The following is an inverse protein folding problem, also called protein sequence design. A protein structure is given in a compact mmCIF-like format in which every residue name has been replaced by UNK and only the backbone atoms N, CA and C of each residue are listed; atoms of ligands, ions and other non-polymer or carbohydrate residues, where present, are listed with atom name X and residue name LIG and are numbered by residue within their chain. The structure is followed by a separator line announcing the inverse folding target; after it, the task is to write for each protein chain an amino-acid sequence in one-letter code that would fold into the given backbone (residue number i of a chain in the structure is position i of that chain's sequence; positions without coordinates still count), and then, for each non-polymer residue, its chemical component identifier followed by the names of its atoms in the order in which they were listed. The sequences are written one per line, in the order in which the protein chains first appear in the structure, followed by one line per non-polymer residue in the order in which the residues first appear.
data_IF_826188669098
#
_entry.id   IF_826188669098
#
_cell.length_a   1.000
_cell.length_b   1.000
_cell.length_c   1.000
_cell.angle_alpha   90.00
_cell.angle_beta   90.00
_cell.angle_gamma   90.00
#
_symmetry.space_group_name_H-M   'P 1'
#
loop_
_entity.id
_entity.type
_entity.pdbx_description
1 polymer ?
#
# COMPACT_ATOMS: atom_id res chain seq x y z
N UNK A 1 0.25 4.39 -25.99
CA UNK A 1 -0.15 5.41 -25.09
C UNK A 1 -0.77 4.97 -23.78
N UNK A 2 -1.69 3.46 -24.03
CA UNK A 2 -2.45 2.80 -23.09
C UNK A 2 -1.38 2.27 -22.04
N UNK A 3 -0.41 1.28 -22.42
CA UNK A 3 1.20 1.36 -21.27
C UNK A 3 1.00 2.21 -20.08
N UNK A 4 1.08 3.59 -20.61
CA UNK A 4 1.06 4.68 -19.67
C UNK A 4 0.05 5.06 -18.39
N UNK A 5 -0.80 5.07 -19.49
CA UNK A 5 -2.44 4.78 -18.52
C UNK A 5 -2.31 3.66 -17.39
N UNK A 6 -2.10 2.87 -17.64
CA UNK A 6 -2.68 1.28 -17.25
C UNK A 6 -1.19 0.97 -15.72
N UNK A 7 -0.12 2.01 -15.92
CA UNK A 7 1.26 2.71 -15.12
C UNK A 7 1.28 3.67 -13.98
N UNK A 8 0.53 4.98 -14.42
CA UNK A 8 0.06 5.78 -14.09
C UNK A 8 -0.87 6.43 -14.68
N UNK A 9 -2.30 6.19 -14.44
CA UNK A 9 -3.84 6.96 -13.96
C UNK A 9 -3.31 8.14 -13.00
N UNK A 10 -4.54 8.93 -13.40
CA UNK A 10 -3.98 10.13 -12.08
C UNK A 10 -4.95 10.18 -11.20
N UNK A 11 -5.29 8.85 -10.63
CA UNK A 11 -5.98 8.66 -9.32
C UNK A 11 -5.00 8.99 -8.44
N UNK A 12 -5.75 9.73 -6.73
CA UNK A 12 -5.12 9.51 -5.49
C UNK A 12 -4.51 8.40 -5.61
N UNK A 13 -3.54 7.96 -6.05
CA UNK A 13 -3.22 6.66 -5.20
C UNK A 13 -2.29 7.09 -3.66
N UNK A 14 -3.05 6.27 -2.84
CA UNK A 14 -2.48 6.45 -1.29
C UNK A 14 -1.28 6.11 -1.54
N UNK A 15 -0.19 7.64 -1.01
CA UNK A 15 1.02 7.01 -0.71
C UNK A 15 1.18 6.30 0.24
N UNK A 16 0.34 6.83 0.95
CA UNK A 16 1.22 5.83 2.15
C UNK A 16 0.96 4.22 2.06
N UNK A 17 -0.09 3.65 1.72
CA UNK A 17 -0.27 2.29 0.98
C UNK A 17 1.23 1.46 0.41
N UNK A 18 1.43 2.77 -0.20
CA UNK A 18 2.66 2.45 -1.31
C UNK A 18 4.02 2.20 -0.33
N UNK A 19 3.91 3.46 0.78
CA UNK A 19 5.30 3.50 1.41
C UNK A 19 5.32 1.76 2.05
N UNK A 20 4.48 1.72 2.96
CA UNK A 20 3.17 0.20 3.90
C UNK A 20 4.31 -0.94 3.05
N UNK A 21 3.59 -1.49 1.75
CA UNK A 21 3.86 -2.08 1.23
C UNK A 21 5.45 -2.37 0.50
N UNK A 22 6.10 -0.93 0.14
CA UNK A 22 7.63 -1.40 -0.29
C UNK A 22 8.43 -1.32 1.48
N UNK A 23 7.91 -0.98 2.08
CA UNK A 23 8.78 -1.17 3.59
C UNK A 23 9.70 0.14 3.31
N UNK A 24 8.92 1.04 2.62
CA UNK A 24 9.95 2.77 3.15
C UNK A 24 9.30 3.30 3.99
N UNK A 25 9.99 3.70 4.62
CA UNK A 25 9.14 4.95 5.70
C UNK A 25 9.11 6.35 5.08
N UNK A 26 8.11 6.39 5.13
CA UNK A 26 7.25 8.22 4.75
C UNK A 26 8.56 9.22 4.90
N UNK A 27 8.35 10.06 3.86
CA UNK A 27 9.08 11.25 3.62
C UNK A 27 9.03 12.23 4.86
N UNK A 28 7.48 12.28 5.54
CA UNK A 28 7.21 12.91 6.55
C UNK A 28 8.34 12.09 7.73
N UNK A 29 8.10 10.65 8.01
CA UNK A 29 8.51 10.11 8.96
C UNK A 29 9.86 10.42 9.16
N UNK A 30 10.58 10.04 7.75
CA UNK A 30 11.90 10.02 7.36
C UNK A 30 12.48 11.43 8.11
N UNK A 31 11.76 12.60 7.88
CA UNK A 31 12.32 13.97 8.08
C UNK A 31 12.32 14.59 9.68
N UNK A 32 10.90 14.00 10.26
CA UNK A 32 10.33 13.85 11.61
C UNK A 32 11.61 12.98 12.32
N UNK A 33 12.31 11.98 11.67
CA UNK A 33 12.90 11.30 12.43
C UNK A 33 14.50 12.25 12.79
N UNK A 34 15.02 12.65 11.30
CA UNK A 34 15.90 13.29 11.04
C UNK A 34 16.16 14.82 11.81
N UNK A 35 14.96 15.57 12.41
CA UNK A 35 14.35 16.23 13.07
C UNK A 35 14.87 15.93 14.74
N UNK A 36 14.32 15.23 15.06
CA UNK A 36 14.41 14.50 16.17
C UNK A 36 16.11 14.23 16.50
N UNK A 37 16.05 13.62 15.83
CA UNK A 37 18.23 13.08 15.89
C UNK A 37 18.87 14.16 15.62
N UNK A 38 18.67 15.33 15.44
CA UNK A 38 19.75 16.71 14.87
C UNK A 38 19.69 17.16 16.35
N UNK A 39 17.72 17.38 16.97
CA UNK A 39 17.81 18.39 18.49
C UNK A 39 18.72 17.36 19.67
N UNK A 40 18.22 15.98 19.73
CA UNK A 40 19.23 15.17 20.21
C UNK A 40 20.68 15.05 20.92
N UNK A 41 20.76 14.95 19.52
CA UNK A 41 22.23 14.91 19.04
C UNK A 41 23.01 15.96 19.36
N UNK A 42 22.69 17.54 19.15
CA UNK A 42 23.55 18.52 19.11
C UNK A 42 23.23 19.36 20.52
N UNK A 43 21.72 19.22 21.49
CA UNK A 43 21.77 19.59 22.82
C UNK A 43 22.98 19.17 23.63
N UNK A 44 23.22 18.10 23.37
CA UNK A 44 24.51 17.65 24.27
C UNK A 44 25.53 17.95 24.07
N UNK A 45 25.83 18.73 22.99
CA UNK A 45 27.06 18.83 22.28
C UNK A 45 27.77 20.36 22.45
N UNK A 46 29.10 19.87 22.95
CA UNK A 46 30.11 21.16 22.62
C UNK A 46 30.67 22.06 21.58
N UNK A 47 29.80 21.51 20.34
CA UNK A 47 29.88 22.71 19.53
C UNK A 47 29.31 24.03 19.35
N UNK A 48 29.23 24.79 18.34
CA UNK A 48 29.04 25.87 17.92
C UNK A 48 27.20 25.47 18.00
N UNK A 49 27.29 24.75 17.42
CA UNK A 49 25.29 24.20 17.50
C UNK A 49 24.79 24.33 18.45
N UNK A 50 25.39 23.40 19.48
CA UNK A 50 24.91 22.84 20.60
C UNK A 50 24.84 24.41 21.24
N UNK A 51 25.81 25.09 21.26
CA UNK A 51 25.74 26.40 22.43
C UNK A 51 24.50 27.20 21.51
N UNK A 52 24.40 27.69 20.11
CA UNK A 52 23.12 28.26 19.82
C UNK A 52 21.81 27.03 19.97
N UNK A 53 21.61 26.25 20.08
CA UNK A 53 20.45 25.32 20.43
C UNK A 53 20.50 25.53 22.41
N UNK A 54 21.31 26.51 22.86
CA UNK A 54 21.17 26.21 24.44
C UNK A 54 20.49 27.89 24.42
N UNK A 55 20.87 28.64 23.37
CA UNK A 55 20.69 30.00 23.64
C UNK A 55 19.37 30.46 23.12
N UNK A 56 18.58 31.02 23.94
CA UNK A 56 17.53 31.62 23.76
C UNK A 56 17.41 32.71 22.34
N UNK A 57 16.78 31.89 21.09
CA UNK A 57 16.95 33.22 20.37
C UNK A 57 15.84 34.17 20.62
N UNK A 58 15.83 35.53 20.72
CA UNK A 58 15.20 36.42 20.41
C UNK A 58 14.92 37.20 19.36
N UNK A 59 14.25 36.63 18.54
CA UNK A 59 13.55 37.17 17.17
C UNK A 59 12.33 37.02 16.79
N UNK A 60 11.52 37.53 16.59
CA UNK A 60 9.91 37.12 16.09
C UNK A 60 10.13 36.00 14.96
N UNK A 61 11.08 35.69 14.27
CA UNK A 61 11.19 34.86 12.81
C UNK A 61 11.60 33.59 13.64
N UNK A 62 11.06 32.52 13.41
CA UNK A 62 11.57 31.39 13.53
C UNK A 62 12.65 30.88 12.57
N UNK A 63 13.36 30.23 13.71
CA UNK A 63 14.80 29.24 13.06
C UNK A 63 14.60 27.73 13.12
N UNK A 64 15.09 27.40 12.06
CA UNK A 64 15.06 25.84 12.31
C UNK A 64 15.08 25.26 13.10
N UNK A 65 16.04 25.83 14.36
CA UNK A 65 16.31 25.03 15.30
C UNK A 65 14.93 25.33 16.78
N UNK A 66 14.60 26.98 16.36
CA UNK A 66 13.39 27.23 17.72
C UNK A 66 12.21 26.39 16.87
N UNK A 67 11.66 26.48 15.83
CA UNK A 67 10.77 25.73 15.15
C UNK A 67 10.42 23.90 15.28
N UNK A 68 11.67 23.83 14.97
CA UNK A 68 11.79 22.24 15.53
C UNK A 68 11.86 22.02 17.05
N UNK A 69 12.29 22.74 17.53
CA UNK A 69 11.88 22.80 19.25
C UNK A 69 10.27 22.70 19.76
N UNK A 70 9.45 23.80 19.21
CA UNK A 70 8.34 24.19 19.49
C UNK A 70 7.80 22.81 18.97
N UNK A 71 7.64 22.43 17.24
CA UNK A 71 7.18 21.19 16.85
C UNK A 71 7.07 19.90 17.42
N UNK A 72 8.35 19.82 18.19
CA UNK A 72 8.53 18.09 18.95
C UNK A 72 7.81 18.50 20.26
N UNK A 73 7.85 19.84 21.21
CA UNK A 73 7.14 19.69 21.84
C UNK A 73 5.46 19.48 21.25
N UNK A 74 4.73 20.16 20.54
CA UNK A 74 3.49 20.10 20.45
C UNK A 74 3.31 18.56 19.51
N UNK A 75 3.94 18.07 18.92
CA UNK A 75 3.51 16.43 18.75
C UNK A 75 3.79 15.57 19.82
N UNK A 76 4.98 15.73 20.64
CA UNK A 76 5.03 14.51 21.85
C UNK A 76 4.36 14.88 23.32
N UNK A 77 3.42 16.36 23.41
CA UNK A 77 2.72 16.92 23.89
C UNK A 77 3.63 17.25 25.85
N UNK A 78 4.82 16.67 25.23
CA UNK A 78 6.15 16.87 26.52
C UNK A 78 7.14 17.45 26.19
N UNK A 79 8.62 17.79 27.11
CA UNK A 79 9.85 17.87 26.75
C UNK A 79 10.45 16.24 25.90
N UNK A 80 11.18 16.89 24.66
CA UNK A 80 11.71 15.69 23.83
C UNK A 80 12.77 14.90 24.99
N UNK A 81 13.23 13.57 25.05
CA UNK A 81 14.39 12.85 25.38
C UNK A 81 15.12 13.21 24.99
N UNK A 82 16.61 13.38 26.29
CA UNK A 82 17.54 13.38 25.87
C UNK A 82 18.90 12.74 25.60
N UNK A 83 17.84 11.49 25.51
CA UNK A 83 18.47 9.93 24.80
C UNK A 83 18.48 10.39 22.92
N UNK A 84 19.07 10.15 21.64
CA UNK A 84 18.41 10.40 20.71
C UNK A 84 17.89 9.20 20.27
N UNK A 85 18.23 7.72 20.60
CA UNK A 85 17.04 6.53 20.43
C UNK A 85 15.83 6.36 21.40
N UNK A 86 16.31 7.00 22.39
CA UNK A 86 14.73 7.82 22.55
C UNK A 86 13.86 8.54 22.46
N UNK A 87 14.53 9.36 21.81
CA UNK A 87 14.00 11.06 20.45
C UNK A 87 13.22 10.78 19.91
N UNK A 88 14.03 9.37 18.83
CA UNK A 88 13.46 9.26 17.76
C UNK A 88 12.75 7.94 17.90
N UNK A 89 12.53 7.05 18.90
CA UNK A 89 11.40 6.32 19.02
C UNK A 89 9.98 6.80 19.27
N UNK A 90 10.27 8.03 20.43
CA UNK A 90 9.04 8.56 20.75
C UNK A 90 7.93 9.40 19.39
N UNK A 91 8.96 10.12 18.79
CA UNK A 91 8.98 10.38 17.45
C UNK A 91 8.25 9.91 16.27
N UNK A 92 9.11 9.09 16.04
CA UNK A 92 8.47 7.45 14.94
C UNK A 92 6.78 7.29 15.89
N UNK A 93 6.69 6.99 16.95
CA UNK A 93 5.52 6.61 17.65
C UNK A 93 4.40 7.47 17.39
N UNK A 94 4.85 8.93 17.92
CA UNK A 94 3.83 9.83 18.09
C UNK A 94 3.46 10.60 16.68
N UNK A 95 4.62 10.39 15.54
CA UNK A 95 4.01 10.28 13.55
C UNK A 95 3.37 9.28 13.13
N UNK A 96 3.40 8.12 13.61
CA UNK A 96 2.85 6.98 13.36
C UNK A 96 1.44 6.92 13.62
N UNK A 97 0.92 6.98 14.78
CA UNK A 97 -0.24 7.59 15.39
C UNK A 97 -1.70 8.26 14.75
N UNK A 98 -0.32 9.51 14.67
CA UNK A 98 -0.63 10.91 13.87
C UNK A 98 -1.46 10.62 12.39
N UNK A 99 -0.29 9.86 11.71
CA UNK A 99 -0.76 9.54 10.65
C UNK A 99 -1.55 8.34 10.30
N UNK A 100 -1.53 7.57 11.11
CA UNK A 100 -2.83 6.62 11.40
C UNK A 100 -4.25 7.41 11.83
N UNK A 101 -4.54 8.16 12.48
CA UNK A 101 -6.08 8.53 12.91
C UNK A 101 -6.26 9.96 11.45
N UNK A 102 -5.42 10.67 10.97
CA UNK A 102 -5.46 11.02 9.95
C UNK A 102 -6.01 10.18 8.70
N UNK A 103 -6.05 9.05 8.47
CA UNK A 103 -5.90 8.28 7.23
C UNK A 103 -7.39 7.57 7.07
N UNK A 104 -7.77 8.63 5.78
CA UNK A 104 -9.25 8.39 5.82
C UNK A 104 -9.22 7.60 4.64
N UNK A 105 -8.34 7.09 4.22
CA UNK A 105 -7.91 6.88 2.37
C UNK A 105 -8.71 5.40 2.27
N UNK A 106 -10.08 5.12 1.39
CA UNK A 106 -10.31 3.91 1.11
C UNK A 106 -9.66 2.65 0.85
N UNK A 107 -8.37 3.47 -0.10
CA UNK A 107 -7.19 2.04 0.23
C UNK A 107 -6.88 1.09 1.80
N UNK A 108 -6.38 2.62 2.54
CA UNK A 108 -5.99 1.87 4.00
C UNK A 108 -7.30 0.64 4.67
N UNK A 109 -8.69 1.64 4.32
CA UNK A 109 -10.05 0.88 4.71
C UNK A 109 -9.48 -0.59 4.25
N UNK A 110 -9.55 -0.58 2.81
CA UNK A 110 -9.58 -1.87 1.87
C UNK A 110 -8.14 -2.75 2.65
N UNK A 111 -7.16 -2.19 2.67
CA UNK A 111 -5.90 -3.01 3.38
C UNK A 111 -5.98 -3.34 4.80
N UNK A 112 -7.01 -2.92 5.81
CA UNK A 112 -7.57 -3.42 7.10
C UNK A 112 -8.73 -4.42 6.92
N UNK A 113 -9.25 -4.15 6.06
CA UNK A 113 -10.55 -5.20 5.95
C UNK A 113 -10.18 -6.57 5.35
N UNK A 114 -9.06 -6.22 4.48
CA UNK A 114 -8.11 -7.67 3.89
C UNK A 114 -7.14 -8.39 4.63
N UNK A 115 -6.42 -7.35 5.79
CA UNK A 115 -5.46 -7.57 6.68
C UNK A 115 -3.80 -7.59 5.77
N UNK A 116 -3.85 -6.66 5.35
CA UNK A 116 -2.75 -6.49 4.04
C UNK A 116 -1.62 -5.61 4.80
N UNK A 117 -1.63 -5.94 5.89
CA UNK A 117 -0.72 -5.18 7.18
C UNK A 117 0.63 -5.51 6.98
N UNK A 118 1.11 -7.23 6.13
CA UNK A 118 2.20 -7.44 5.86
C UNK A 118 2.91 -7.18 4.47
N UNK A 119 4.10 -7.20 4.26
CA UNK A 119 5.02 -7.33 2.96
C UNK A 119 4.47 -8.76 2.81
N UNK A 120 4.49 -8.55 1.50
CA UNK A 120 4.49 -9.53 0.22
C UNK A 120 5.45 -10.55 0.42
N UNK A 121 5.19 -12.02 1.62
CA UNK A 121 6.47 -12.91 0.71
C UNK A 121 6.61 -13.24 -0.16
N UNK A 122 7.93 -13.03 -0.47
CA UNK A 122 8.46 -13.88 -2.12
C UNK A 122 8.99 -12.92 -3.09
N UNK A 123 10.59 -12.48 -2.64
CA UNK A 123 11.42 -12.09 -3.71
C UNK A 123 12.04 -12.76 -3.77
N UNK A 124 12.50 -14.12 -3.76
CA UNK A 124 13.13 -15.23 -3.84
C UNK A 124 12.45 -15.81 -4.78
N UNK A 125 10.99 -16.21 -5.07
CA UNK A 125 10.66 -17.55 -5.51
C UNK A 125 10.46 -16.72 -6.98
N UNK A 126 9.36 -15.87 -6.90
CA UNK A 126 8.85 -14.65 -7.71
C UNK A 126 10.12 -14.57 -8.63
N UNK A 127 11.26 -13.61 -8.41
CA UNK A 127 12.52 -12.98 -8.74
C UNK A 127 12.89 -14.27 -9.75
N UNK A 128 13.11 -15.22 -9.47
CA UNK A 128 13.24 -16.31 -10.36
C UNK A 128 13.15 -16.71 -11.43
N UNK A 129 11.17 -15.98 -12.06
CA UNK A 129 10.42 -16.08 -13.36
C UNK A 129 10.13 -14.61 -13.65
N UNK A 130 10.55 -14.53 -15.09
CA UNK A 130 10.12 -13.33 -15.63
C UNK A 130 8.36 -13.10 -15.75
N UNK A 131 7.85 -14.28 -15.59
CA UNK A 131 5.93 -14.22 -15.97
C UNK A 131 5.91 -13.84 -14.60
N UNK A 132 6.33 -14.43 -13.40
CA UNK A 132 5.87 -14.40 -12.05
C UNK A 132 5.99 -13.20 -11.72
N UNK A 133 7.16 -11.75 -12.39
CA UNK A 133 7.73 -11.16 -12.00
C UNK A 133 6.03 -9.76 -12.32
N UNK A 134 5.44 -10.01 -13.51
CA UNK A 134 4.32 -9.44 -14.15
C UNK A 134 3.26 -9.14 -13.32
N UNK A 135 2.37 -10.98 -12.85
CA UNK A 135 1.64 -11.02 -11.69
C UNK A 135 2.03 -10.06 -10.58
N UNK A 136 3.05 -9.94 -10.42
CA UNK A 136 3.77 -9.88 -8.92
C UNK A 136 3.37 -8.12 -8.74
N UNK A 137 3.55 -7.63 -9.88
CA UNK A 137 3.24 -6.09 -10.18
C UNK A 137 1.71 -5.62 -10.07
N UNK A 138 0.93 -6.57 -10.40
CA UNK A 138 -0.35 -6.61 -10.59
C UNK A 138 -0.68 -7.05 -9.18
N UNK A 139 0.14 -7.71 -8.42
CA UNK A 139 -0.79 -7.68 -6.83
C UNK A 139 -0.63 -6.66 -6.27
N UNK A 140 0.67 -6.08 -6.28
CA UNK A 140 0.97 -5.16 -6.10
C UNK A 140 0.22 -3.86 -6.02
N UNK A 141 -0.08 -3.96 -7.34
CA UNK A 141 -0.72 -2.54 -7.88
C UNK A 141 -2.55 -2.73 -6.95
N UNK A 142 -2.81 -3.83 -7.22
CA UNK A 142 -4.31 -4.45 -6.27
C UNK A 142 -4.21 -3.60 -5.01
N UNK A 143 -2.99 -4.25 -4.09
CA UNK A 143 -2.62 -3.94 -2.51
C UNK A 143 -2.65 -2.52 -2.55
N UNK A 144 -2.22 -2.03 -2.79
CA UNK A 144 -1.72 -0.41 -3.25
C UNK A 144 -3.25 0.62 -3.80
N UNK A 145 -4.23 0.28 -4.48
CA UNK A 145 -5.00 0.84 -4.89
C UNK A 145 -4.80 1.39 -6.45
N UNK A 146 -3.62 0.97 -7.25
CA UNK A 146 -3.28 0.86 -8.36
C UNK A 146 -3.34 0.37 -9.56
N UNK A 147 -4.17 -0.65 -9.42
CA UNK A 147 -5.20 -1.18 -10.33
C UNK A 147 -6.28 -0.89 -10.88
N UNK A 148 -6.02 -0.70 -11.89
CA UNK A 148 -7.14 -0.22 -13.14
C UNK A 148 -8.46 -1.20 -13.51
N UNK A 149 -8.99 -1.27 -12.07
CA UNK A 149 -10.16 -1.93 -12.53
C UNK A 149 -11.19 -1.56 -13.75
N UNK A 150 -12.64 -1.71 -14.55
CA UNK A 150 -13.27 -1.66 -14.99
C UNK A 150 -14.37 0.01 -14.82
N UNK A 151 -14.45 -0.26 -13.23
CA UNK A 151 -15.40 0.73 -12.39
C UNK A 151 -14.10 2.17 -12.38
N UNK A 152 -13.08 2.29 -12.33
CA UNK A 152 -11.83 3.41 -12.36
C UNK A 152 -11.76 3.53 -13.71
N UNK A 153 -11.73 3.02 -15.04
CA UNK A 153 -11.12 3.30 -16.19
C UNK A 153 -12.36 3.99 -16.82
N UNK A 154 -13.96 3.73 -16.48
CA UNK A 154 -15.51 4.27 -16.62
C UNK A 154 -15.41 5.36 -15.69
N UNK A 155 -15.03 5.26 -14.30
CA UNK A 155 -15.38 6.64 -13.92
C UNK A 155 -14.18 7.96 -13.98
N UNK A 156 -13.25 7.39 -15.27
CA UNK A 156 -12.01 8.24 -15.21
C UNK A 156 -12.51 8.51 -17.02
N UNK A 157 -13.59 8.03 -17.28
CA UNK A 157 -13.90 8.72 -18.72
C UNK A 157 -13.59 7.61 -20.12
N UNK A 158 -12.76 6.80 -19.29
CA UNK A 158 -11.53 5.87 -20.56
C UNK A 158 -12.67 4.98 -21.13
N UNK A 159 -13.20 4.31 -20.88
CA UNK A 159 -14.17 3.58 -21.39
C UNK A 159 -15.43 4.00 -20.96
N UNK A 160 -16.84 3.34 -21.19
CA UNK A 160 -17.87 3.67 -21.12
C UNK A 160 -18.73 3.24 -19.75
N UNK A 161 -19.91 4.27 -19.13
CA UNK A 161 -19.96 4.30 -17.98
C UNK A 161 -20.76 3.23 -17.47
N UNK A 162 -21.65 2.58 -18.30
CA UNK A 162 -21.69 1.05 -17.77
C UNK A 162 -21.35 0.07 -17.26
N UNK A 163 -19.46 0.49 -17.24
CA UNK A 163 -18.53 -0.25 -16.86
C UNK A 163 -18.39 0.17 -15.49
N UNK A 164 -19.46 0.71 -14.75
CA UNK A 164 -19.55 1.42 -13.53
C UNK A 164 -20.00 0.00 -12.54
N UNK A 165 -20.78 -0.71 -13.24
CA UNK A 165 -21.49 -1.68 -12.38
C UNK A 165 -21.83 -3.04 -12.97
N UNK A 166 -20.51 -2.85 -14.45
CA UNK A 166 -20.45 -3.88 -15.33
C UNK A 166 -19.64 -4.58 -15.63
N UNK A 167 -19.31 -5.82 -15.64
CA UNK A 167 -17.90 -6.24 -15.90
C UNK A 167 -17.36 -6.68 -17.32
N UNK A 168 -16.44 -6.07 -17.87
CA UNK A 168 -16.11 -6.01 -19.29
C UNK A 168 -15.91 -7.38 -19.77
N UNK A 169 -15.31 -8.33 -18.67
CA UNK A 169 -14.93 -9.86 -18.96
C UNK A 169 -15.90 -10.09 -19.28
N UNK A 170 -16.68 -10.42 -18.49
CA UNK A 170 -18.28 -11.94 -18.31
C UNK A 170 -19.07 -11.16 -18.69
N UNK A 171 -19.40 -9.66 -18.86
CA UNK A 171 -20.72 -8.87 -19.25
C UNK A 171 -21.65 -8.88 -17.97
N UNK A 172 -21.57 -9.66 -16.97
CA UNK A 172 -22.55 -9.59 -15.84
C UNK A 172 -22.54 -8.06 -15.20
N UNK A 173 -23.86 -8.10 -14.99
CA UNK A 173 -24.34 -6.86 -14.35
C UNK A 173 -23.81 -6.31 -12.42
N UNK A 174 -22.05 -6.82 -12.26
CA UNK A 174 -21.35 -6.73 -11.37
C UNK A 174 -20.17 -5.74 -11.44
N UNK A 175 -19.79 -5.02 -10.79
CA UNK A 175 -18.92 -4.24 -10.51
C UNK A 175 -17.79 -5.07 -10.75
N UNK A 176 -16.40 -4.91 -11.22
CA UNK A 176 -15.54 -5.39 -11.30
C UNK A 176 -14.35 -5.25 -10.75
N UNK A 177 -14.44 -5.90 -9.31
CA UNK A 177 -13.43 -5.48 -8.25
C UNK A 177 -12.23 -6.57 -8.32
N UNK A 178 -11.70 -6.58 -6.78
CA UNK A 178 -10.47 -7.22 -6.64
C UNK A 178 -11.48 -9.12 -6.07
N UNK A 179 -12.66 -8.98 -5.56
CA UNK A 179 -13.19 -9.80 -5.49
C UNK A 179 -13.98 -10.24 -6.38
N UNK A 180 -14.56 -9.94 -7.26
CA UNK A 180 -15.38 -10.22 -9.10
C UNK A 180 -13.63 -11.21 -9.57
N UNK A 181 -12.88 -10.72 -9.46
CA UNK A 181 -11.79 -10.79 -10.40
C UNK A 181 -11.42 -12.34 -9.84
N UNK A 182 -10.55 -12.30 -8.14
CA UNK A 182 -10.78 -13.66 -7.51
C UNK A 182 -11.35 -14.45 -7.48
N UNK A 183 -12.62 -14.00 -7.24
CA UNK A 183 -13.67 -15.45 -6.72
C UNK A 183 -14.71 -15.75 -7.38
N UNK A 184 -15.30 -14.69 -8.34
CA UNK A 184 -16.48 -14.74 -8.87
C UNK A 184 -16.94 -14.89 -10.94
N UNK A 185 -15.78 -14.16 -11.35
CA UNK A 185 -16.07 -13.63 -12.40
C UNK A 185 -15.52 -14.98 -13.33
N UNK A 186 -16.70 -15.17 -14.39
CA UNK A 186 -16.94 -16.20 -15.20
C UNK A 186 -16.06 -16.73 -16.02
N UNK A 187 -15.44 -15.38 -16.27
CA UNK A 187 -14.31 -15.64 -17.91
C UNK A 187 -12.93 -15.73 -17.09
N UNK A 188 -12.69 -15.93 -15.62
CA UNK A 188 -11.63 -16.64 -15.42
C UNK A 188 -12.25 -17.65 -14.60
N UNK A 189 -13.19 -18.55 -14.76
CA UNK A 189 -13.68 -20.04 -14.46
C UNK A 189 -12.75 -21.16 -14.45
N UNK A 190 -11.90 -21.21 -15.09
CA UNK A 190 -11.31 -22.00 -15.46
C UNK A 190 -9.93 -21.74 -14.77
N UNK A 191 -8.86 -20.48 -15.26
CA UNK A 191 -7.82 -20.42 -14.81
C UNK A 191 -8.04 -20.25 -13.27
N UNK A 192 -9.18 -19.48 -12.52
CA UNK A 192 -9.60 -20.08 -10.98
C UNK A 192 -9.43 -21.35 -10.74
N UNK A 193 -9.97 -22.10 -11.32
CA UNK A 193 -10.33 -23.65 -10.96
C UNK A 193 -8.90 -24.19 -11.10
N UNK A 194 -8.10 -24.02 -11.88
CA UNK A 194 -6.97 -24.72 -12.06
C UNK A 194 -5.96 -24.12 -11.19
N UNK A 195 -5.43 -23.09 -10.82
CA UNK A 195 -4.42 -22.10 -10.29
C UNK A 195 -5.01 -22.19 -8.51
N UNK A 196 -5.68 -21.73 -8.33
CA UNK A 196 -6.20 -21.24 -7.09
C UNK A 196 -7.44 -21.92 -6.65
N UNK A 197 -8.35 -23.30 -7.26
CA UNK A 197 -9.27 -24.46 -6.44
C UNK A 197 -8.71 -24.97 -5.29
N UNK A 198 -7.72 -25.52 -5.34
CA UNK A 198 -7.43 -25.88 -4.06
C UNK A 198 -7.28 -25.37 -3.31
N UNK A 199 -6.35 -23.99 -3.50
CA UNK A 199 -6.25 -22.90 -1.87
C UNK A 199 -7.62 -22.61 -1.56
N UNK A 200 -8.42 -21.98 -2.49
CA UNK A 200 -9.81 -21.76 -2.36
C UNK A 200 -10.95 -22.80 -1.28
N UNK A 201 -10.11 -23.99 -1.50
CA UNK A 201 -11.56 -25.28 -1.36
C UNK A 201 -10.94 -25.39 0.48
N UNK A 202 -9.37 -25.24 0.17
CA UNK A 202 -8.97 -25.84 1.55
C UNK A 202 -9.43 -24.40 2.79
N UNK A 203 -9.25 -23.09 1.83
CA UNK A 203 -9.90 -21.62 2.62
C UNK A 203 -11.13 -21.61 2.64
N UNK A 204 -12.34 -22.33 2.18
CA UNK A 204 -13.87 -22.62 2.20
C UNK A 204 -14.39 -22.28 3.27
N UNK A 205 -13.89 -22.32 4.88
CA UNK A 205 -14.69 -22.01 6.02
C UNK A 205 -14.03 -20.15 6.33
N UNK A 206 -13.40 -19.53 5.54
CA UNK A 206 -13.64 -18.16 5.52
C UNK A 206 -14.17 -16.98 5.41
N UNK A 207 -14.57 -16.26 5.92
CA UNK A 207 -15.60 -15.08 4.75
C UNK A 207 -14.81 -14.82 3.82
N UNK A 208 -15.10 -14.05 2.94
CA UNK A 208 -15.02 -13.83 1.55
C UNK A 208 -13.98 -12.50 1.40
N UNK A 209 -14.20 -11.65 2.70
CA UNK A 209 -13.54 -10.75 2.62
C UNK A 209 -11.32 -10.87 3.16
N UNK A 210 -11.92 -12.32 3.88
CA UNK A 210 -10.83 -12.88 4.69
C UNK A 210 -10.00 -13.69 3.38
N UNK A 211 -10.90 -14.61 2.74
CA UNK A 211 -10.40 -15.02 1.57
C UNK A 211 -9.75 -14.72 0.76
N UNK A 212 -10.10 -13.30 0.27
CA UNK A 212 -9.59 -12.16 -0.84
C UNK A 212 -8.32 -11.94 0.05
N UNK A 213 -8.61 -10.89 1.22
CA UNK A 213 -7.13 -10.70 2.02
C UNK A 213 -6.16 -12.13 1.97
N UNK A 214 -6.38 -13.44 2.12
CA UNK A 214 -4.69 -14.41 1.54
C UNK A 214 -4.55 -14.62 0.19
N UNK A 215 -5.52 -14.33 -0.87
CA UNK A 215 -5.38 -14.84 -1.88
C UNK A 215 -4.30 -13.06 -2.34
N UNK A 216 -4.55 -12.18 -1.84
CA UNK A 216 -3.96 -10.95 -1.86
C UNK A 216 -2.57 -11.14 -1.24
N UNK A 217 -2.41 -12.01 -0.27
CA UNK A 217 -0.87 -12.70 0.00
C UNK A 217 -1.05 -11.16 1.82
N UNK A 218 -2.19 -11.26 2.46
CA UNK A 218 -2.08 -10.48 3.61
C UNK A 218 -1.98 -12.22 4.71
N UNK A 219 -2.01 -12.16 6.14
CA UNK A 219 -1.64 -12.96 6.97
C UNK A 219 -2.92 -13.40 8.32
N UNK A 220 -3.76 -13.09 8.03
CA UNK A 220 -4.60 -13.94 8.53
C UNK A 220 -4.76 -15.28 8.10
N UNK A 221 -5.52 -16.59 9.40
CA UNK A 221 -5.76 -17.47 9.09
C UNK A 221 -4.92 -18.75 8.14
N UNK A 222 -3.72 -18.02 7.45
CA UNK A 222 -2.76 -19.00 7.01
C UNK A 222 -1.47 -18.66 8.12
N UNK A 223 -0.71 -20.24 7.94
CA UNK A 223 0.63 -20.14 8.02
C UNK A 223 1.47 -19.78 7.33
N UNK A 224 2.98 -19.46 7.32
CA UNK A 224 3.71 -18.64 6.21
C UNK A 224 4.21 -19.60 5.15
N UNK A 225 4.41 -20.61 5.67
CA UNK A 225 4.19 -21.55 3.84
C UNK A 225 3.50 -21.44 3.37
N UNK A 226 2.05 -21.71 3.80
CA UNK A 226 0.43 -21.92 3.09
C UNK A 226 0.64 -20.60 2.07
N UNK A 227 0.63 -19.33 3.49
CA UNK A 227 0.79 -17.74 2.23
C UNK A 227 1.56 -17.92 1.34
N UNK A 228 2.97 -18.33 1.22
CA UNK A 228 3.72 -18.52 0.13
C UNK A 228 3.32 -19.07 -0.98
N UNK A 229 2.48 -20.33 -0.74
CA UNK A 229 2.39 -20.58 -1.54
C UNK A 229 1.09 -19.94 -2.53
N UNK A 230 -0.40 -19.78 -1.89
CA UNK A 230 -1.05 -19.36 -1.93
C UNK A 230 -0.69 -17.75 -2.68
N UNK A 231 -0.09 -17.27 -2.73
CA UNK A 231 0.29 -15.95 -3.45
C UNK A 231 1.41 -16.25 -4.37
N UNK A 232 2.34 -17.34 -4.50
CA UNK A 232 2.10 -17.79 -5.97
C UNK A 232 1.58 -18.09 -6.80
N UNK A 233 0.99 -18.65 -6.60
CA UNK A 233 -0.48 -19.20 -7.03
C UNK A 233 -1.35 -17.92 -7.85
N UNK A 234 -1.65 -16.90 -6.29
CA UNK A 234 -2.41 -15.75 -6.88
C UNK A 234 -1.57 -14.93 -8.05
N UNK A 235 0.07 -14.99 -7.74
CA UNK A 235 0.92 -13.96 -9.28
C UNK A 235 0.48 -14.79 -9.91
N UNK A 236 0.64 -16.12 -10.18
CA UNK A 236 0.63 -16.75 -11.26
C UNK A 236 -0.54 -16.48 -12.03
N UNK A 237 -1.89 -16.77 -11.18
CA UNK A 237 -3.06 -16.38 -11.70
C UNK A 237 -3.13 -15.36 -12.26
N UNK A 238 -2.37 -14.20 -11.69
CA UNK A 238 -2.84 -12.62 -12.41
C UNK A 238 -1.96 -12.40 -13.77
N UNK A 239 -0.44 -13.24 -13.46
CA UNK A 239 -0.02 -12.83 -14.55
C UNK A 239 -0.64 -13.64 -15.75
N UNK A 240 -1.68 -15.24 -16.05
CA UNK A 240 -2.33 -15.43 -16.88
C UNK A 240 -3.33 -14.19 -17.35
N UNK A 241 -4.34 -14.13 -16.46
CA UNK A 241 -5.34 -12.99 -17.14
C UNK A 241 -5.51 -11.86 -17.42
N UNK A 242 -4.33 -11.50 -16.65
CA UNK A 242 -4.22 -9.58 -16.92
C UNK A 242 -3.83 -9.51 -18.81
N UNK A 243 -3.46 -9.50 -19.02
CA UNK A 243 -3.32 -9.56 -20.34
C UNK A 243 -4.22 -9.83 -21.60
N UNK A 244 -5.19 -11.02 -21.21
CA UNK A 244 -6.27 -11.23 -21.53
C UNK A 244 -7.73 -10.31 -21.59
N UNK A 245 -7.59 -9.67 -19.89
CA UNK A 245 -8.61 -8.75 -19.80
C UNK A 245 -7.76 -7.34 -20.11
N UNK A 246 -6.32 -7.15 -20.07
CA UNK A 246 -6.00 -5.77 -21.03
C UNK A 246 -6.60 -5.62 -22.70
N UNK A 247 -6.89 -6.70 -23.52
CA UNK A 247 -7.17 -7.16 -24.99
C UNK A 247 -8.48 -6.56 -24.68
N UNK A 248 -9.22 -7.18 -23.71
CA UNK A 248 -10.86 -7.12 -23.67
C UNK A 248 -11.02 -4.90 -23.34
N UNK A 249 -10.01 -4.59 -22.49
CA UNK A 249 -10.27 -3.01 -22.16
C UNK A 249 -10.15 -2.25 -23.47
N UNK A 250 -8.83 -2.81 -23.77
CA UNK A 250 -8.29 -2.42 -25.24
C UNK A 250 -9.35 -2.13 -26.16
N UNK A 251 -10.31 -3.11 -26.97
CA UNK A 251 -11.34 -3.13 -27.68
C UNK A 251 -12.46 -2.06 -27.06
N UNK A 252 -12.46 -1.37 -25.85
CA UNK A 252 -13.65 -0.38 -25.04
C UNK A 252 -13.09 1.05 -25.05
N UNK A 253 -11.80 1.57 -25.19
CA UNK A 253 -10.84 2.82 -25.31
C UNK A 253 -11.74 3.37 -26.37
N UNK A 254 -12.22 4.18 -26.40
CA UNK A 254 -12.89 5.23 -27.10
C UNK A 254 -11.58 6.33 -27.67
#
# INVERSE_FOLDING_TARGET
MIKKLLISGPGPYCRKAAYEELRIPSLALRGAKLRARAIAKWSSSRTTIGLLLRSPFKDRSATWMTGTQRWLKTLLHATPPTGVPEAVSAVVTAMTTRLGATDRSQISQFRRAHNLGCVIPLWKPVLRSPVKVAGMHMLSKIRVGMFFFAYRLAGAGIIDRRYLSECPCCGVAVREDAKHVFLTCRSWNEQRAQLLGDHISNLSNLQEDDLLGVLLGGESHVDANQRVQVTVASVTYLSLIVPFRARVIDTLVQ
#
